data_IF_742303781601
#
_entry.id   IF_742303781601
#
_cell.length_a   1.000
_cell.length_b   1.000
_cell.length_c   1.000
_cell.angle_alpha   90.00
_cell.angle_beta   90.00
_cell.angle_gamma   90.00
#
_symmetry.space_group_name_H-M   'P 1'
#
loop_
_entity.id
_entity.type
_entity.pdbx_description
1 polymer ?
#
# COMPACT_ATOMS: atom_id res chain seq x y z
N UNK A 1 3.76 -13.85 -9.39
CA UNK A 1 4.56 -13.50 -8.51
C UNK A 1 4.27 -12.27 -7.54
N UNK A 2 3.94 -12.68 -5.88
CA UNK A 2 3.44 -11.85 -5.05
C UNK A 2 4.58 -10.94 -4.19
N UNK A 3 4.42 -9.88 -3.90
CA UNK A 3 5.23 -8.95 -2.77
C UNK A 3 5.86 -10.28 -1.58
N UNK A 4 7.21 -10.04 -1.39
CA UNK A 4 7.10 -10.85 0.14
C UNK A 4 7.80 -9.09 0.96
N UNK A 5 7.51 -9.57 2.38
CA UNK A 5 7.83 -8.50 3.32
C UNK A 5 9.01 -9.50 3.90
N UNK A 6 9.74 -8.58 5.17
CA UNK A 6 10.89 -9.37 5.57
C UNK A 6 10.86 -8.02 6.76
N UNK A 7 10.11 -8.80 8.00
CA UNK A 7 10.13 -8.42 9.19
C UNK A 7 11.30 -8.70 10.13
N UNK A 8 12.18 -7.49 10.58
CA UNK A 8 13.23 -7.73 11.66
C UNK A 8 12.47 -7.52 12.96
N UNK A 9 13.47 -7.99 14.19
CA UNK A 9 13.45 -7.74 15.26
C UNK A 9 15.10 -7.54 15.23
N UNK A 10 15.13 -6.21 16.65
CA UNK A 10 16.22 -5.83 16.64
C UNK A 10 17.11 -6.12 17.67
N UNK A 11 16.23 -6.91 18.82
CA UNK A 11 17.17 -7.70 19.99
C UNK A 11 16.87 -9.03 19.93
N UNK A 12 18.02 -9.71 20.62
CA UNK A 12 18.78 -10.80 21.08
C UNK A 12 17.78 -11.39 21.56
N UNK A 13 17.82 -13.02 20.88
CA UNK A 13 16.52 -13.51 21.65
C UNK A 13 17.32 -14.99 22.15
N UNK A 14 16.82 -16.11 22.95
CA UNK A 14 17.18 -17.62 22.92
C UNK A 14 15.79 -18.43 22.22
N UNK A 15 14.90 -17.67 22.47
CA UNK A 15 13.49 -18.48 22.03
C UNK A 15 12.55 -17.03 21.19
N UNK A 16 11.99 -16.96 20.39
CA UNK A 16 11.08 -16.43 19.55
C UNK A 16 9.97 -16.54 18.79
N UNK A 17 8.48 -16.22 19.40
CA UNK A 17 7.46 -16.35 18.74
C UNK A 17 6.82 -14.90 18.66
N UNK A 18 7.07 -15.17 17.05
CA UNK A 18 5.97 -14.77 16.35
C UNK A 18 4.28 -14.70 15.99
N UNK A 19 3.77 -13.68 16.37
CA UNK A 19 1.97 -13.68 16.36
C UNK A 19 1.70 -12.58 15.40
N UNK A 20 0.67 -13.06 14.66
CA UNK A 20 -0.87 -11.80 13.87
C UNK A 20 -1.78 -11.80 14.38
N UNK A 21 -2.27 -10.72 15.39
CA UNK A 21 -3.35 -9.99 16.08
C UNK A 21 -3.18 -11.21 17.14
N UNK A 22 -2.07 -11.59 17.84
CA UNK A 22 -2.72 -12.32 18.93
C UNK A 22 -2.18 -13.80 18.69
N UNK A 23 -2.54 -14.35 17.93
CA UNK A 23 -2.64 -15.43 16.92
C UNK A 23 -1.01 -16.03 17.17
N UNK A 24 -0.54 -17.07 17.13
CA UNK A 24 1.05 -17.78 17.64
C UNK A 24 0.67 -18.07 15.36
N UNK A 25 1.64 -17.78 14.78
CA UNK A 25 1.93 -17.78 13.50
C UNK A 25 3.52 -18.68 13.31
N UNK A 26 4.43 -18.25 14.01
CA UNK A 26 5.66 -19.19 14.01
C UNK A 26 6.63 -19.31 15.16
N UNK A 27 7.00 -19.91 15.36
CA UNK A 27 8.29 -20.15 16.66
C UNK A 27 9.80 -20.74 16.63
N UNK A 28 10.85 -20.38 16.87
CA UNK A 28 11.81 -20.94 16.72
C UNK A 28 12.80 -21.15 18.39
N UNK A 29 13.58 -22.10 18.39
CA UNK A 29 14.32 -22.15 19.43
C UNK A 29 15.66 -21.91 18.92
N UNK A 30 16.40 -21.09 19.91
CA UNK A 30 17.62 -21.17 18.50
C UNK A 30 18.74 -21.80 18.81
N UNK A 31 19.04 -22.70 19.98
CA UNK A 31 19.86 -23.93 20.27
C UNK A 31 18.93 -25.24 19.05
N UNK A 32 17.83 -25.47 18.91
CA UNK A 32 17.26 -25.99 18.08
C UNK A 32 17.28 -26.12 16.41
N UNK A 33 17.81 -24.64 16.19
CA UNK A 33 17.33 -23.97 14.52
C UNK A 33 16.67 -24.56 13.90
N UNK A 34 15.22 -25.08 14.62
CA UNK A 34 14.18 -25.58 13.44
C UNK A 34 12.72 -24.59 13.48
N UNK A 35 12.29 -23.75 13.25
CA UNK A 35 11.17 -23.07 12.94
C UNK A 35 9.97 -23.91 12.95
N UNK A 36 8.97 -23.87 14.07
CA UNK A 36 7.46 -24.16 13.51
C UNK A 36 6.28 -23.10 13.05
N UNK A 37 5.23 -23.50 12.06
CA UNK A 37 4.23 -23.00 11.88
C UNK A 37 3.20 -23.07 12.25
N UNK A 38 2.33 -22.06 12.34
CA UNK A 38 1.16 -21.88 12.82
C UNK A 38 -0.31 -21.49 12.17
N UNK A 39 -1.07 -21.72 12.76
CA UNK A 39 -2.44 -20.99 11.88
C UNK A 39 -3.00 -20.99 10.37
N UNK A 40 -3.55 -19.77 10.01
CA UNK A 40 -3.47 -19.81 8.48
C UNK A 40 -1.86 -19.45 7.57
N UNK A 41 -0.88 -18.90 8.43
CA UNK A 41 0.21 -18.94 7.89
C UNK A 41 1.30 -19.57 7.63
N UNK A 42 0.82 -21.26 7.97
CA UNK A 42 1.34 -22.37 7.96
C UNK A 42 1.77 -22.09 6.20
N UNK A 43 3.06 -22.39 5.74
CA UNK A 43 2.97 -22.61 4.29
C UNK A 43 3.45 -20.96 3.41
N UNK A 44 2.70 -19.90 4.29
CA UNK A 44 2.99 -18.44 3.88
C UNK A 44 3.97 -17.72 4.34
N UNK A 45 4.79 -18.41 5.51
CA UNK A 45 5.64 -17.54 6.01
C UNK A 45 7.06 -18.73 6.38
N UNK A 46 8.20 -18.38 6.49
CA UNK A 46 9.51 -18.16 7.03
C UNK A 46 10.28 -17.74 7.74
N UNK A 47 10.63 -18.43 8.79
CA UNK A 47 11.47 -17.61 10.14
C UNK A 47 12.63 -18.22 9.94
N UNK A 48 13.83 -17.37 9.81
CA UNK A 48 15.45 -17.57 9.93
C UNK A 48 15.62 -17.20 11.40
N UNK A 49 16.34 -18.93 11.76
CA UNK A 49 16.20 -18.97 13.31
C UNK A 49 17.40 -18.61 13.43
N UNK A 50 18.36 -17.96 12.82
CA UNK A 50 19.83 -17.62 12.94
C UNK A 50 18.99 -15.64 13.34
N UNK A 51 18.61 -15.21 12.75
CA UNK A 51 18.28 -13.56 13.11
C UNK A 51 16.95 -13.07 13.77
N UNK A 52 16.08 -14.13 13.72
CA UNK A 52 14.77 -13.90 14.52
C UNK A 52 13.77 -13.19 12.95
N UNK A 53 14.13 -13.21 11.98
CA UNK A 53 13.16 -11.97 11.07
C UNK A 53 12.14 -13.10 10.41
N UNK A 54 11.06 -12.73 10.40
CA UNK A 54 9.93 -13.39 9.62
C UNK A 54 9.28 -13.15 8.39
N UNK A 55 9.62 -13.83 7.45
CA UNK A 55 9.10 -13.59 5.77
C UNK A 55 7.65 -14.06 5.46
N UNK A 56 7.23 -12.93 5.04
CA UNK A 56 5.97 -13.34 4.55
C UNK A 56 5.80 -13.15 3.08
N UNK A 57 5.14 -14.26 2.64
CA UNK A 57 5.43 -14.53 1.19
C UNK A 57 4.24 -14.45 0.89
N UNK A 58 4.01 -13.87 -0.44
CA UNK A 58 2.54 -13.44 -1.57
C UNK A 58 1.79 -12.21 -0.54
N UNK A 59 2.00 -11.53 -0.76
CA UNK A 59 0.95 -10.36 0.30
C UNK A 59 0.05 -10.31 -0.18
N UNK A 60 -1.33 -10.21 0.41
CA UNK A 60 -2.88 -9.64 0.51
C UNK A 60 -3.07 -8.77 1.49
N UNK A 61 -4.17 -8.03 0.90
CA UNK A 61 -4.76 -6.92 2.28
C UNK A 61 -4.94 -7.97 3.38
N UNK A 62 -5.33 -9.11 2.94
CA UNK A 62 -5.65 -9.62 4.75
C UNK A 62 -4.58 -9.60 6.02
N UNK A 63 -3.05 -9.27 4.90
CA UNK A 63 -2.11 -9.79 6.03
C UNK A 63 -1.58 -8.22 6.69
N UNK A 64 -2.48 -7.21 6.12
CA UNK A 64 -2.59 -6.20 6.87
C UNK A 64 -2.85 -6.66 8.47
N UNK A 65 -1.92 -5.35 9.73
CA UNK A 65 -2.24 -5.84 10.86
C UNK A 65 -1.30 -5.84 11.64
N UNK A 66 -1.38 -6.21 13.19
CA UNK A 66 -0.35 -5.84 14.23
C UNK A 66 0.67 -7.09 14.49
N UNK A 67 1.33 -7.34 13.56
CA UNK A 67 2.57 -8.43 14.19
C UNK A 67 3.51 -8.18 15.47
N UNK A 68 3.34 -9.12 16.45
CA UNK A 68 4.44 -9.24 17.58
C UNK A 68 5.42 -10.04 17.70
N UNK A 69 6.98 -9.89 17.63
CA UNK A 69 7.64 -11.05 18.33
C UNK A 69 7.78 -11.04 20.03
N UNK A 70 7.54 -12.06 20.90
CA UNK A 70 8.05 -12.18 21.53
C UNK A 70 9.37 -12.80 21.95
N UNK A 71 10.08 -12.21 22.14
CA UNK A 71 11.33 -12.75 22.43
C UNK A 71 12.18 -13.08 23.66
N UNK A 72 12.62 -14.43 24.03
CA UNK A 72 13.05 -15.18 25.74
C UNK A 72 14.11 -14.65 25.21
N UNK A 73 14.74 -14.00 26.35
CA UNK A 73 16.23 -13.86 26.90
C UNK A 73 17.02 -14.41 28.49
N UNK A 74 16.76 -15.25 28.11
CA UNK A 74 17.33 -15.93 29.86
C UNK A 74 16.15 -16.28 30.44
N UNK A 75 15.63 -15.13 31.36
CA UNK A 75 14.95 -15.00 32.45
C UNK A 75 13.67 -13.63 31.82
N UNK A 76 13.99 -13.43 31.05
CA UNK A 76 12.88 -12.20 30.64
C UNK A 76 12.70 -12.37 29.11
N UNK A 77 11.30 -11.93 29.21
CA UNK A 77 10.53 -11.63 28.26
C UNK A 77 10.44 -10.22 27.63
N UNK A 78 10.64 -9.71 26.16
CA UNK A 78 10.73 -8.49 25.17
C UNK A 78 9.67 -8.58 24.04
N UNK A 79 8.56 -7.90 23.90
CA UNK A 79 7.94 -7.95 22.84
C UNK A 79 8.18 -6.50 21.97
N UNK A 80 8.65 -7.07 20.72
CA UNK A 80 8.84 -6.20 19.39
C UNK A 80 7.00 -6.17 18.45
N UNK A 81 6.48 -4.88 18.82
CA UNK A 81 5.64 -4.48 18.09
C UNK A 81 6.01 -3.90 16.23
N UNK A 82 5.41 -4.70 15.59
CA UNK A 82 5.39 -4.14 14.07
C UNK A 82 3.86 -3.91 13.23
N UNK A 83 3.68 -2.63 12.91
CA UNK A 83 2.00 -2.27 12.70
C UNK A 83 2.87 -2.45 11.03
N UNK A 84 2.00 -3.78 10.21
CA UNK A 84 2.41 -3.72 8.60
C UNK A 84 0.40 -2.98 7.70
N UNK A 85 0.83 -1.89 7.04
CA UNK A 85 -0.07 -1.32 6.34
C UNK A 85 0.52 -2.06 4.95
N UNK A 86 -0.60 -2.12 4.38
CA UNK A 86 -0.90 -2.87 2.54
C UNK A 86 -1.34 -1.81 1.64
N UNK A 87 -0.64 -1.28 0.80
CA UNK A 87 -1.02 -0.42 -0.13
C UNK A 87 -1.20 -1.33 -1.66
N UNK A 88 -2.08 -1.55 -2.65
CA UNK A 88 -2.34 -1.94 -4.08
C UNK A 88 -1.94 -0.74 -4.89
N UNK A 89 -1.60 -1.06 -5.96
CA UNK A 89 -1.50 -0.15 -7.14
C UNK A 89 -2.95 0.58 -7.59
N UNK A 90 -2.80 1.77 -7.22
CA UNK A 90 -4.44 2.58 -7.62
C UNK A 90 -4.16 1.92 -9.35
N UNK A 91 -5.59 1.95 -9.73
CA UNK A 91 -5.66 1.43 -10.87
C UNK A 91 -6.36 2.22 -11.78
N UNK A 92 -6.32 1.90 -13.14
CA UNK A 92 -6.01 3.22 -14.14
C UNK A 92 -7.48 4.30 -13.53
N UNK A 93 -7.43 5.20 -13.16
CA UNK A 93 -8.19 6.39 -13.04
C UNK A 93 -8.81 6.69 -14.26
N UNK A 94 -10.73 6.68 -13.87
CA UNK A 94 -11.47 7.20 -15.06
C UNK A 94 -11.63 8.91 -14.99
N UNK A 95 -11.50 9.50 -16.21
CA UNK A 95 -11.93 11.07 -16.04
C UNK A 95 -13.23 11.28 -16.68
N UNK A 96 -13.87 11.66 -15.62
CA UNK A 96 -15.24 12.03 -16.25
C UNK A 96 -15.29 13.37 -16.60
N UNK A 97 -16.42 14.32 -17.55
CA UNK A 97 -16.42 15.92 -17.68
C UNK A 97 -18.00 16.44 -18.05
N UNK A 98 -18.16 17.33 -16.90
CA UNK A 98 -19.43 17.96 -17.00
C UNK A 98 -19.32 19.44 -17.54
N UNK A 99 -20.25 19.45 -18.83
CA UNK A 99 -20.20 20.73 -19.19
C UNK A 99 -21.53 21.58 -18.76
N UNK A 100 -20.72 22.57 -18.77
CA UNK A 100 -21.91 24.18 -18.16
C UNK A 100 -21.95 24.78 -19.21
N UNK A 101 -22.80 26.23 -18.95
CA UNK A 101 -22.52 26.83 -19.98
C UNK A 101 -21.38 27.93 -20.24
N UNK A 102 -20.79 27.95 -18.72
CA UNK A 102 -19.35 28.67 -18.90
C UNK A 102 -18.41 28.21 -17.88
N UNK A 103 -18.59 26.78 -18.02
CA UNK A 103 -17.03 25.77 -16.98
C UNK A 103 -17.42 24.59 -17.37
N UNK A 104 -15.95 23.74 -17.55
CA UNK A 104 -15.87 22.76 -17.76
C UNK A 104 -15.31 22.19 -16.61
N UNK A 105 -16.32 21.19 -16.01
CA UNK A 105 -15.58 20.07 -14.83
C UNK A 105 -15.40 18.98 -15.23
N UNK A 106 -13.78 18.84 -14.42
CA UNK A 106 -13.06 17.28 -14.44
C UNK A 106 -13.16 17.16 -13.63
N UNK A 107 -13.69 15.48 -13.39
CA UNK A 107 -13.70 15.07 -12.48
C UNK A 107 -13.05 13.63 -12.45
N UNK A 108 -11.85 13.45 -11.49
CA UNK A 108 -11.26 12.19 -11.95
C UNK A 108 -11.08 11.00 -10.39
N UNK A 109 -11.60 9.89 -11.41
CA UNK A 109 -11.74 8.92 -9.92
C UNK A 109 -11.14 7.60 -10.09
N UNK A 110 -10.33 6.71 -9.22
CA UNK A 110 -10.06 5.68 -9.10
C UNK A 110 -10.70 4.96 -8.29
N UNK A 111 -10.46 3.39 -8.78
CA UNK A 111 -11.60 2.16 -7.83
C UNK A 111 -10.90 2.37 -6.97
N UNK A 112 -10.32 3.25 -5.91
CA UNK A 112 -8.99 2.83 -4.80
C UNK A 112 -9.45 4.10 -3.97
N UNK A 113 -9.36 3.66 -2.38
CA UNK A 113 -10.32 4.32 -1.09
C UNK A 113 -9.12 5.32 -0.77
N UNK A 114 -7.64 4.99 -0.64
CA UNK A 114 -6.81 5.57 -0.24
C UNK A 114 -5.95 6.54 -1.69
N UNK A 115 -6.65 7.03 -2.10
CA UNK A 115 -6.31 7.73 -3.59
C UNK A 115 -6.27 9.44 -3.38
N UNK A 116 -4.71 9.95 -3.58
CA UNK A 116 -5.02 11.64 -3.71
C UNK A 116 -4.81 11.74 -5.34
N UNK A 117 -5.67 12.75 -5.57
CA UNK A 117 -5.36 12.96 -7.22
C UNK A 117 -4.30 14.99 -7.69
N UNK A 118 -4.04 14.68 -8.28
CA UNK A 118 -3.09 16.13 -9.01
C UNK A 118 -3.61 16.12 -10.38
N UNK A 119 -3.79 17.33 -11.08
CA UNK A 119 -3.59 17.36 -12.55
C UNK A 119 -2.49 17.93 -12.83
N UNK A 120 -2.31 17.61 -14.13
CA UNK A 120 -1.07 18.35 -14.97
C UNK A 120 -2.05 18.49 -16.13
N UNK A 121 -1.38 19.56 -17.01
CA UNK A 121 -1.36 19.71 -18.23
C UNK A 121 -0.30 20.45 -18.71
N UNK A 122 -0.18 21.20 -20.16
CA UNK A 122 0.75 21.65 -20.45
C UNK A 122 1.03 23.53 -20.78
N UNK A 123 -0.13 24.05 -20.07
CA UNK A 123 -0.73 25.12 -20.64
C UNK A 123 -0.97 25.34 -18.96
N UNK A 124 -1.06 25.01 -18.24
CA UNK A 124 -1.71 24.93 -16.55
C UNK A 124 -0.96 24.60 -15.74
N UNK A 125 -0.50 25.37 -14.56
CA UNK A 125 -0.27 25.02 -13.09
C UNK A 125 -0.85 23.73 -12.82
N UNK A 126 -0.04 22.73 -12.10
CA UNK A 126 -0.35 21.89 -10.80
C UNK A 126 -1.46 22.37 -9.80
N UNK A 127 -2.53 20.98 -10.02
CA UNK A 127 -3.87 21.20 -9.50
C UNK A 127 -3.89 20.19 -8.66
N UNK A 128 -4.05 20.03 -7.41
CA UNK A 128 -4.17 19.06 -6.38
C UNK A 128 -6.09 18.87 -5.62
N UNK A 129 -6.43 17.87 -5.91
CA UNK A 129 -7.61 17.47 -5.88
C UNK A 129 -8.56 16.62 -6.77
N UNK A 130 -9.45 16.10 -6.90
CA UNK A 130 -10.12 15.10 -7.42
C UNK A 130 -11.11 16.05 -8.56
N UNK A 131 -11.24 16.83 -8.33
CA UNK A 131 -11.92 18.07 -9.23
C UNK A 131 -11.11 19.21 -9.66
N UNK A 132 -11.48 19.29 -10.78
CA UNK A 132 -10.49 20.77 -11.29
C UNK A 132 -12.05 21.84 -12.26
N UNK A 133 -11.87 22.65 -12.40
CA UNK A 133 -12.73 23.42 -13.05
C UNK A 133 -11.80 24.55 -13.86
N UNK A 134 -12.60 24.23 -15.33
CA UNK A 134 -11.78 25.05 -16.07
C UNK A 134 -12.92 26.52 -16.92
N UNK A 135 -12.71 27.55 -17.22
CA UNK A 135 -13.45 28.18 -18.22
C UNK A 135 -13.97 27.71 -19.36
N UNK A 136 -14.95 27.38 -19.87
CA UNK A 136 -15.74 26.92 -21.12
C UNK A 136 -15.04 27.57 -22.58
N UNK A 137 -13.98 26.96 -23.01
CA UNK A 137 -13.63 27.69 -24.73
C UNK A 137 -13.40 26.21 -25.29
N UNK A 138 -14.59 26.82 -26.50
CA UNK A 138 -14.79 25.25 -27.56
C UNK A 138 -13.53 25.11 -28.34
N UNK A 139 -12.60 25.98 -28.78
CA UNK A 139 -11.55 25.90 -29.49
C UNK A 139 -10.12 25.38 -28.21
N UNK A 140 -10.66 25.14 -26.93
CA UNK A 140 -9.44 24.53 -25.81
C UNK A 140 -8.83 23.20 -26.39
N UNK A 141 -8.01 22.99 -26.93
CA UNK A 141 -7.93 21.63 -27.40
C UNK A 141 -6.80 21.16 -25.57
N UNK A 142 -6.56 22.01 -24.99
CA UNK A 142 -6.17 21.35 -23.67
C UNK A 142 -5.99 20.06 -23.27
N UNK A 143 -5.10 19.46 -23.17
CA UNK A 143 -5.30 18.00 -22.47
C UNK A 143 -4.78 18.34 -21.12
N UNK A 144 -5.53 17.83 -20.04
CA UNK A 144 -5.36 17.58 -18.98
C UNK A 144 -5.33 16.56 -18.54
N UNK A 145 -4.43 16.15 -17.57
CA UNK A 145 -3.46 14.62 -16.88
C UNK A 145 -4.20 14.68 -15.96
N UNK A 146 -5.06 13.64 -15.52
CA UNK A 146 -5.32 13.30 -13.67
C UNK A 146 -3.90 12.76 -13.39
N UNK A 147 -3.48 12.33 -12.62
CA UNK A 147 -2.75 11.60 -11.47
C UNK A 147 -3.03 10.96 -10.28
N UNK A 148 -3.13 10.06 -10.58
CA UNK A 148 -3.94 9.15 -9.31
C UNK A 148 -2.77 8.32 -8.50
N UNK A 149 -2.62 8.78 -7.01
CA UNK A 149 -1.45 7.87 -6.54
C UNK A 149 -1.90 7.40 -5.06
N UNK A 150 -1.17 6.96 -4.46
CA UNK A 150 -1.37 6.38 -2.85
C UNK A 150 0.38 6.46 -2.43
N UNK A 151 0.30 5.87 -1.09
CA UNK A 151 1.45 6.07 -0.28
C UNK A 151 2.56 4.69 -1.03
N UNK A 152 2.12 3.86 -2.07
CA UNK A 152 3.23 3.79 -3.05
C UNK A 152 4.32 4.63 -4.27
N UNK A 153 5.45 4.48 -4.23
CA UNK A 153 6.46 5.46 -5.47
C UNK A 153 5.45 5.07 -6.38
N UNK A 154 4.26 4.73 -7.22
CA UNK A 154 4.05 4.38 -8.22
C UNK A 154 3.01 5.68 -8.66
N UNK A 155 2.57 6.08 -9.59
CA UNK A 155 1.17 6.71 -9.83
C UNK A 155 0.13 5.73 -11.12
N UNK A 156 -0.93 6.45 -11.25
CA UNK A 156 -1.33 5.99 -12.16
C UNK A 156 -2.22 7.03 -13.12
N UNK A 157 -2.58 6.81 -14.52
CA UNK A 157 -2.63 7.98 -15.69
C UNK A 157 -4.39 7.91 -16.63
N UNK A 158 -4.17 8.92 -16.38
CA UNK A 158 -5.85 9.25 -17.07
C UNK A 158 -5.82 10.45 -17.97
N UNK A 159 -6.03 11.06 -19.23
CA UNK A 159 -6.19 11.89 -19.73
C UNK A 159 -7.67 12.34 -20.54
N UNK A 160 -7.92 13.66 -20.48
CA UNK A 160 -9.04 14.31 -21.37
C UNK A 160 -8.58 15.56 -21.67
N UNK A 161 -8.80 15.61 -23.36
CA UNK A 161 -8.85 16.95 -23.93
C UNK A 161 -10.00 17.51 -23.45
N UNK A 162 -9.68 18.70 -23.46
CA UNK A 162 -11.34 19.42 -23.05
C UNK A 162 -12.34 19.81 -23.73
N UNK A 163 -11.77 19.61 -25.21
CA UNK A 163 -12.47 20.03 -26.52
C UNK A 163 -13.16 18.69 -27.15
N UNK A 164 -13.09 17.39 -26.46
CA UNK A 164 -13.68 16.33 -26.26
C UNK A 164 -15.18 15.76 -25.43
N UNK A 165 -14.59 17.05 -24.46
CA UNK A 165 -16.21 17.11 -23.60
C UNK A 165 -17.46 17.35 -24.12
N UNK A 166 -18.08 16.67 -24.40
CA UNK A 166 -19.42 17.03 -25.19
C UNK A 166 -20.66 17.12 -23.82
#
# INVERSE_FOLDING_TARGET
MGESIHLKVNSSWDEILWKYNADKIAECIKSNGKAQYYGIYRGRVSLNCSDGSLTIYTLTSEDKGEYSAELQVTARTLTEKISLEIFTRVPKPVVNCTVTNSEVILECKAKSTDTTYRWSSTRSKIEDGSIIQKLRNETDDTEYICIASNNLPTWSLASIAVGSCA
#
